data_IF_333383429096
#
_entry.id   IF_333383429096
#
_cell.length_a   1.000
_cell.length_b   1.000
_cell.length_c   1.000
_cell.angle_alpha   90.00
_cell.angle_beta   90.00
_cell.angle_gamma   90.00
#
_symmetry.space_group_name_H-M   'P 1'
#
loop_
_entity.id
_entity.type
_entity.pdbx_description
1 polymer ?
#
# COMPACT_ATOMS: atom_id res chain seq x y z
N UNK A 1 28.23 -12.45 16.90
CA UNK A 1 28.17 -13.06 15.60
C UNK A 1 26.70 -12.94 14.62
N UNK A 2 26.61 -11.36 14.45
CA UNK A 2 24.70 -10.99 14.38
C UNK A 2 24.68 -11.58 12.84
N UNK A 3 24.46 -12.64 12.78
CA UNK A 3 23.67 -13.46 11.46
C UNK A 3 22.72 -12.40 11.37
N UNK A 4 22.56 -11.96 10.34
CA UNK A 4 21.98 -10.75 9.70
C UNK A 4 20.94 -11.59 8.31
N UNK A 5 20.43 -12.58 8.72
CA UNK A 5 19.45 -13.02 7.90
C UNK A 5 17.78 -13.04 8.28
N UNK A 6 17.34 -11.79 8.54
CA UNK A 6 16.00 -11.10 9.13
C UNK A 6 15.03 -11.50 7.98
N UNK A 7 14.82 -12.70 7.15
CA UNK A 7 13.72 -12.94 7.05
C UNK A 7 12.65 -12.89 7.33
N UNK A 8 12.25 -11.75 7.86
CA UNK A 8 10.35 -11.70 8.43
C UNK A 8 10.45 -10.03 8.18
N UNK A 9 9.81 -10.30 6.53
CA UNK A 9 8.73 -9.20 6.09
C UNK A 9 7.53 -9.86 6.89
N UNK A 10 7.35 -9.44 7.99
CA UNK A 10 5.90 -9.20 8.77
C UNK A 10 5.45 -8.30 7.96
N UNK A 11 4.72 -8.61 6.57
CA UNK A 11 3.39 -7.67 6.10
C UNK A 11 2.29 -8.09 7.46
N UNK A 12 2.47 -7.29 8.55
CA UNK A 12 1.24 -7.29 9.20
C UNK A 12 -0.03 -6.85 7.92
N UNK A 13 -0.76 -8.50 8.28
CA UNK A 13 -1.72 -8.49 7.34
C UNK A 13 -2.80 -8.13 8.27
N UNK A 14 -3.17 -6.46 8.66
CA UNK A 14 -4.04 -6.83 9.75
C UNK A 14 -5.31 -7.56 9.34
N UNK A 15 -5.75 -8.38 10.05
CA UNK A 15 -6.67 -9.38 10.24
C UNK A 15 -8.03 -8.00 9.62
N UNK A 16 -9.12 -7.79 9.46
CA UNK A 16 -10.27 -7.10 9.56
C UNK A 16 -10.24 -5.64 9.47
N UNK A 17 -9.47 -4.89 8.76
CA UNK A 17 -9.00 -3.74 8.69
C UNK A 17 -9.24 -2.56 7.02
N UNK A 18 -10.32 -2.13 7.29
CA UNK A 18 -11.03 -1.10 6.25
C UNK A 18 -9.62 -0.79 5.22
N UNK A 19 -10.09 -0.71 3.80
CA UNK A 19 -9.42 -0.37 2.55
C UNK A 19 -9.18 1.02 2.89
N UNK A 20 -9.42 2.04 3.60
CA UNK A 20 -8.86 3.34 4.01
C UNK A 20 -7.63 3.15 5.27
N UNK A 21 -7.05 4.29 4.83
CA UNK A 21 -5.86 4.57 5.87
C UNK A 21 -4.84 3.36 5.69
N UNK A 22 -4.86 2.65 4.84
CA UNK A 22 -3.56 1.78 5.45
C UNK A 22 -3.03 2.19 3.70
N UNK A 23 -1.60 1.20 4.02
CA UNK A 23 -0.95 0.77 2.84
C UNK A 23 -1.27 -0.98 2.25
N UNK A 24 -1.15 -0.73 0.56
CA UNK A 24 -1.57 -2.33 0.27
C UNK A 24 -0.68 -3.06 -0.42
N UNK A 25 0.27 -4.04 0.28
CA UNK A 25 1.03 -4.67 -0.74
C UNK A 25 0.07 -5.54 -1.67
N UNK A 26 -0.50 -5.90 -1.58
CA UNK A 26 -2.02 -6.63 -2.65
C UNK A 26 -1.89 -5.52 -4.00
N UNK A 27 -2.22 -4.09 -3.70
CA UNK A 27 -2.27 -3.64 -5.07
C UNK A 27 -1.17 -3.85 -5.80
N UNK A 28 -0.19 -4.66 -5.73
CA UNK A 28 1.33 -4.31 -6.45
C UNK A 28 2.08 -3.44 -6.74
N UNK A 29 2.41 -3.29 -7.78
CA UNK A 29 3.23 -2.69 -8.23
C UNK A 29 2.64 -0.87 -8.25
N UNK A 30 3.48 -0.07 -7.49
CA UNK A 30 3.21 1.82 -7.58
C UNK A 30 4.09 2.62 -8.54
N UNK A 31 4.13 2.44 -9.59
CA UNK A 31 5.08 3.12 -10.33
C UNK A 31 4.96 4.01 -11.43
N UNK A 32 4.47 3.46 -12.31
CA UNK A 32 3.60 4.58 -13.34
C UNK A 32 2.57 5.77 -12.87
N UNK A 33 2.43 5.92 -13.97
CA UNK A 33 1.35 7.48 -13.91
C UNK A 33 -0.14 6.45 -13.84
N UNK A 34 -0.42 5.51 -14.65
CA UNK A 34 -1.38 4.61 -14.56
C UNK A 34 -1.19 3.75 -13.31
N UNK A 35 -0.74 3.27 -12.81
CA UNK A 35 -1.01 2.56 -11.44
C UNK A 35 -1.40 3.64 -10.09
N UNK A 36 -0.68 5.06 -10.42
CA UNK A 36 -1.44 6.19 -9.60
C UNK A 36 -2.82 6.36 -9.75
N UNK A 37 -3.28 6.19 -10.97
CA UNK A 37 -4.49 6.12 -11.24
C UNK A 37 -5.33 5.24 -11.33
N UNK A 38 -4.62 4.05 -11.16
CA UNK A 38 -5.44 3.04 -10.67
C UNK A 38 -5.72 2.83 -9.20
N UNK A 39 -4.41 3.00 -8.30
CA UNK A 39 -4.28 3.39 -7.04
C UNK A 39 -5.80 4.44 -6.34
N UNK A 40 -5.59 5.61 -6.86
CA UNK A 40 -6.25 6.63 -6.68
C UNK A 40 -8.19 5.64 -6.77
N UNK A 41 -8.53 5.59 -7.67
CA UNK A 41 -9.57 4.72 -7.95
C UNK A 41 -9.78 3.85 -7.30
N UNK A 42 -9.13 2.51 -7.22
CA UNK A 42 -8.84 1.37 -6.17
C UNK A 42 -9.63 2.05 -4.83
N UNK A 43 -8.67 2.57 -4.58
CA UNK A 43 -9.09 3.22 -3.14
C UNK A 43 -10.39 4.05 -3.22
N UNK A 44 -10.67 5.03 -3.85
CA UNK A 44 -11.92 5.82 -3.86
C UNK A 44 -12.95 4.71 -4.10
N UNK A 45 -13.27 3.51 -5.15
CA UNK A 45 -14.31 2.18 -4.95
C UNK A 45 -14.31 1.71 -3.87
N UNK A 46 -13.60 1.17 -3.17
CA UNK A 46 -14.00 0.55 -1.53
C UNK A 46 -13.43 1.55 -0.51
N UNK A 47 -13.45 2.69 -0.17
CA UNK A 47 -13.52 3.54 0.41
C UNK A 47 -14.97 4.06 0.76
N UNK A 48 -15.36 4.05 1.85
CA UNK A 48 -16.50 5.36 1.68
C UNK A 48 -16.67 6.38 1.80
N UNK A 49 -15.40 6.99 2.31
CA UNK A 49 -15.03 8.73 2.51
C UNK A 49 -14.72 9.25 0.73
N UNK A 50 -14.60 8.17 -0.18
CA UNK A 50 -14.73 8.54 -1.94
C UNK A 50 -13.24 9.50 -1.67
N UNK A 51 -12.07 9.09 -0.85
CA UNK A 51 -10.77 10.09 -1.19
C UNK A 51 -9.82 9.54 -2.27
N UNK A 52 -10.03 7.94 -1.97
CA UNK A 52 -8.57 7.90 -3.32
C UNK A 52 -7.54 7.67 -2.16
N UNK A 53 -6.45 7.67 -2.95
CA UNK A 53 -5.34 7.49 -2.54
C UNK A 53 -3.64 7.58 -3.38
N UNK A 54 -2.80 7.50 -3.18
CA UNK A 54 -1.60 7.65 -4.21
C UNK A 54 -0.43 6.34 -3.68
N UNK A 55 0.63 6.52 -4.67
CA UNK A 55 1.73 5.59 -4.28
C UNK A 55 2.58 6.24 -3.18
N UNK A 56 2.95 5.45 -2.24
CA UNK A 56 3.54 5.83 -1.26
C UNK A 56 5.07 5.45 -1.12
N UNK A 57 6.66 6.11 -1.15
CA UNK A 57 7.53 5.26 -1.29
C UNK A 57 7.85 4.52 -0.15
N UNK A 58 8.77 3.61 -0.11
CA UNK A 58 9.10 2.89 1.10
C UNK A 58 10.67 2.74 0.97
N UNK A 59 11.30 2.11 2.22
CA UNK A 59 12.94 2.08 2.36
C UNK A 59 12.84 0.92 1.00
N UNK A 60 13.96 0.99 0.28
CA UNK A 60 13.93 0.24 -0.55
C UNK A 60 13.52 0.42 -1.69
N UNK A 61 12.96 1.58 -2.27
CA UNK A 61 12.78 2.38 -3.55
C UNK A 61 11.53 1.60 -4.16
N UNK A 62 10.48 0.40 -3.25
CA UNK A 62 9.90 0.40 -3.15
C UNK A 62 8.32 1.32 -3.40
N UNK A 63 7.49 1.18 -4.00
CA UNK A 63 6.19 2.18 -3.98
C UNK A 63 5.10 1.05 -4.03
N UNK A 64 4.12 1.33 -2.58
CA UNK A 64 2.78 0.87 -2.72
C UNK A 64 1.76 1.82 -2.59
N UNK A 65 0.47 1.37 -2.99
CA UNK A 65 -0.65 1.95 -2.44
C UNK A 65 -0.77 2.37 -1.21
N UNK A 66 -1.09 3.76 -1.33
CA UNK A 66 -1.88 3.79 0.42
C UNK A 66 -3.30 4.57 0.08
N UNK A 67 -4.30 3.97 0.50
CA UNK A 67 -5.65 4.92 0.59
C UNK A 67 -5.76 6.00 1.73
N UNK A 68 -6.12 6.68 1.24
CA UNK A 68 -6.51 7.66 2.33
C UNK A 68 -7.74 7.84 3.13
N UNK A 69 -7.34 8.32 4.59
CA UNK A 69 -8.29 8.67 5.86
C UNK A 69 -9.15 9.48 4.86
#
# INVERSE_FOLDING_TARGET
MKNCCLHVIDVVEGSGSSLCCNTHAKFGACKTYEDRKRCNKWCRDGCDNKKGGFCKRFAGGAKKCHCYC
#
